data_IF_853613619370
#
_entry.id   IF_853613619370
#
_cell.length_a   1.000
_cell.length_b   1.000
_cell.length_c   1.000
_cell.angle_alpha   90.00
_cell.angle_beta   90.00
_cell.angle_gamma   90.00
#
_symmetry.space_group_name_H-M   'P 1'
#
loop_
_entity.id
_entity.type
_entity.pdbx_description
1 polymer ?
#
# COMPACT_ATOMS: atom_id res chain seq x y z
N UNK A 1 7.39 13.13 -17.42
CA UNK A 1 7.09 11.63 -18.12
C UNK A 1 6.38 11.37 -17.12
N UNK A 2 5.04 10.10 -16.89
CA UNK A 2 4.22 9.74 -15.64
C UNK A 2 5.07 9.13 -15.44
N UNK A 3 4.97 8.77 -14.06
CA UNK A 3 5.32 7.93 -12.66
C UNK A 3 4.51 6.98 -12.18
N UNK A 4 4.93 5.29 -12.06
CA UNK A 4 3.53 4.60 -11.15
C UNK A 4 4.90 4.51 -9.73
N UNK A 5 3.81 5.43 -8.72
CA UNK A 5 4.98 5.41 -7.71
C UNK A 5 4.24 4.47 -6.71
N UNK A 6 4.66 3.42 -6.39
CA UNK A 6 4.95 2.14 -6.19
C UNK A 6 5.35 2.14 -4.18
N UNK A 7 4.44 2.31 -3.48
CA UNK A 7 4.48 2.39 -1.70
C UNK A 7 4.35 1.50 -0.87
N UNK A 8 5.21 1.01 -0.26
CA UNK A 8 4.85 0.17 0.28
C UNK A 8 6.14 -0.26 2.18
N UNK A 9 5.85 -0.93 2.32
CA UNK A 9 6.90 -0.89 4.13
C UNK A 9 5.81 -1.39 5.16
N UNK A 10 5.83 -2.00 6.30
CA UNK A 10 5.20 -2.68 7.50
C UNK A 10 3.84 -2.23 7.75
N UNK A 11 2.98 -2.97 8.55
CA UNK A 11 1.36 -2.86 8.69
C UNK A 11 1.82 -1.67 9.79
N UNK A 12 1.10 -0.21 10.42
CA UNK A 12 1.29 1.28 10.78
C UNK A 12 2.54 1.84 10.17
N UNK A 13 3.04 2.22 9.19
CA UNK A 13 4.12 2.50 8.93
C UNK A 13 3.91 3.78 8.75
N UNK A 14 2.46 4.11 8.35
CA UNK A 14 2.16 5.80 7.53
C UNK A 14 1.82 5.57 6.32
N UNK A 15 1.41 4.61 5.68
CA UNK A 15 2.25 4.68 3.96
C UNK A 15 0.39 5.32 3.47
N UNK A 16 -0.55 4.78 3.86
CA UNK A 16 -1.79 5.82 3.30
C UNK A 16 -1.73 6.83 3.67
N UNK A 17 -1.12 7.62 4.61
CA UNK A 17 -0.88 8.96 5.22
C UNK A 17 0.08 9.68 3.92
N UNK A 18 1.66 8.62 4.16
CA UNK A 18 2.17 9.11 2.70
C UNK A 18 1.84 8.94 1.32
N UNK A 19 0.91 8.28 0.91
CA UNK A 19 0.55 8.30 -0.43
C UNK A 19 -0.62 9.30 -0.29
N UNK A 20 -1.07 9.77 0.52
CA UNK A 20 -1.77 11.25 0.16
C UNK A 20 -1.25 11.82 0.18
N UNK A 21 -0.32 12.45 0.73
CA UNK A 21 0.19 13.71 0.62
C UNK A 21 1.40 13.58 -0.67
N UNK A 22 1.91 12.67 -0.96
CA UNK A 22 2.61 12.26 -2.19
C UNK A 22 1.28 12.63 -3.37
N UNK A 23 0.17 12.15 -3.22
CA UNK A 23 -0.89 12.39 -4.35
C UNK A 23 -1.21 13.55 -4.67
N UNK A 24 -0.94 14.74 -3.52
CA UNK A 24 -1.36 16.26 -3.84
C UNK A 24 0.17 16.47 -3.82
N UNK A 25 1.64 16.45 -3.47
CA UNK A 25 2.70 17.21 -3.90
C UNK A 25 2.86 16.71 -5.24
N UNK A 26 2.66 15.79 -6.08
CA UNK A 26 3.19 14.99 -7.77
C UNK A 26 2.11 15.46 -8.60
N UNK A 27 0.62 15.26 -7.90
CA UNK A 27 -0.60 15.76 -9.05
C UNK A 27 -1.05 14.50 -9.30
N UNK A 28 -0.79 13.34 -8.60
CA UNK A 28 -1.07 11.88 -8.88
C UNK A 28 -2.58 11.57 -8.77
N UNK A 29 -2.49 10.51 -9.04
CA UNK A 29 -4.29 9.66 -8.74
C UNK A 29 -3.44 8.57 -8.17
N UNK A 30 -4.46 8.74 -6.93
CA UNK A 30 -3.97 7.17 -6.00
C UNK A 30 -5.22 6.27 -5.72
N UNK A 31 -4.33 4.87 -5.51
CA UNK A 31 -5.39 4.36 -5.51
C UNK A 31 -4.75 3.25 -4.29
N UNK A 32 -6.33 2.75 -3.76
CA UNK A 32 -5.98 2.26 -2.42
C UNK A 32 -6.51 0.72 -2.64
N UNK A 33 -5.74 -0.43 -1.86
CA UNK A 33 -6.79 -1.73 -2.27
C UNK A 33 -7.63 -1.48 -0.72
N UNK A 34 -7.35 -0.94 0.14
CA UNK A 34 -7.71 -1.49 1.18
C UNK A 34 -9.75 -0.39 1.10
N UNK A 35 -9.76 0.86 0.57
CA UNK A 35 -10.75 1.73 0.21
C UNK A 35 -11.57 0.80 -1.08
N UNK A 36 -11.18 -0.14 -1.96
CA UNK A 36 -11.74 -0.33 -2.72
C UNK A 36 -12.44 -2.09 -1.87
N UNK A 37 -11.53 -2.53 -1.39
CA UNK A 37 -12.09 -4.07 -0.76
C UNK A 37 -13.16 -3.20 0.09
N UNK A 38 -12.98 -1.96 1.12
CA UNK A 38 -14.18 -2.09 1.67
C UNK A 38 -15.18 -0.98 1.01
N UNK A 39 -15.28 -0.59 0.18
CA UNK A 39 -16.48 -0.23 -0.08
C UNK A 39 -16.95 -1.22 -1.35
N UNK A 40 -16.26 -1.81 -2.24
CA UNK A 40 -16.72 -2.97 -3.19
C UNK A 40 -17.21 -4.02 -2.29
N UNK A 41 -16.72 -4.96 -1.41
CA UNK A 41 -16.87 -6.05 -1.02
C UNK A 41 -16.96 -5.98 0.51
N UNK A 42 -16.74 -5.32 1.12
CA UNK A 42 -16.87 -5.37 2.23
C UNK A 42 -18.21 -5.31 3.19
N UNK A 43 -19.59 -4.91 2.69
CA UNK A 43 -20.87 -5.53 2.58
C UNK A 43 -21.03 -6.41 2.34
N UNK A 44 -20.02 -7.38 1.66
CA UNK A 44 -20.70 -8.69 1.20
C UNK A 44 -19.50 -9.62 2.00
N UNK A 45 -18.77 -9.11 2.59
CA UNK A 45 -17.98 -10.15 3.29
C UNK A 45 -18.61 -11.44 4.25
N UNK A 46 -18.18 -12.47 3.64
CA UNK A 46 -18.73 -13.55 4.28
C UNK A 46 -18.52 -14.16 6.36
N UNK A 47 -19.83 -14.52 6.51
CA UNK A 47 -19.04 -14.78 7.94
C UNK A 47 -19.38 -16.09 8.66
N UNK A 48 -18.38 -17.09 9.04
CA UNK A 48 -16.73 -16.22 9.31
C UNK A 48 -16.15 -15.85 8.01
N UNK A 49 -14.83 -14.95 7.89
CA UNK A 49 -14.19 -14.81 6.74
C UNK A 49 -13.89 -15.78 6.08
N UNK A 50 -13.73 -15.73 4.87
CA UNK A 50 -13.31 -16.86 4.37
C UNK A 50 -12.01 -16.24 3.57
N UNK A 51 -10.70 -16.74 3.62
CA UNK A 51 -9.57 -16.28 3.06
C UNK A 51 -9.55 -16.30 1.35
N UNK A 52 -9.99 -17.72 0.84
CA UNK A 52 -10.02 -17.55 -0.49
C UNK A 52 -11.15 -16.85 -1.28
N UNK A 53 -12.35 -16.51 -0.58
CA UNK A 53 -13.04 -15.23 -1.22
C UNK A 53 -12.62 -14.08 -0.70
N UNK A 54 -11.50 -13.20 0.08
CA UNK A 54 -10.95 -12.31 0.08
C UNK A 54 -9.87 -12.58 -1.19
N UNK A 55 -8.67 -13.00 -0.68
CA UNK A 55 -7.97 -13.31 -2.06
C UNK A 55 -8.52 -12.83 -3.40
N UNK A 56 -9.52 -13.37 -3.95
CA UNK A 56 -9.93 -13.70 -4.99
C UNK A 56 -10.78 -12.08 -5.34
N UNK A 57 -10.93 -11.76 -4.45
CA UNK A 57 -11.38 -10.46 -4.74
C UNK A 57 -10.24 -9.34 -4.53
N UNK A 58 -9.46 -9.27 -3.90
CA UNK A 58 -8.03 -8.32 -3.60
C UNK A 58 -7.45 -8.55 -5.43
N UNK A 59 -7.60 -9.71 -5.57
CA UNK A 59 -6.44 -10.18 -7.23
C UNK A 59 -7.59 -9.22 -8.30
N UNK A 60 -8.63 -9.61 -7.96
CA UNK A 60 -9.88 -8.51 -9.11
C UNK A 60 -9.61 -7.56 -8.78
N UNK A 61 -9.68 -6.80 -7.46
CA UNK A 61 -8.88 -5.19 -7.38
C UNK A 61 -7.83 -4.61 -7.79
N UNK A 62 -6.78 -5.38 -7.60
CA UNK A 62 -5.63 -5.32 -7.91
C UNK A 62 -5.52 -5.15 -9.41
N UNK A 63 -6.33 -6.05 -10.46
CA UNK A 63 -5.95 -6.01 -11.91
C UNK A 63 -6.77 -4.96 -12.57
N UNK A 64 -7.67 -4.56 -11.68
CA UNK A 64 -8.63 -3.19 -12.17
C UNK A 64 -7.74 -2.35 -11.82
N UNK A 65 -7.19 -1.84 -10.79
CA UNK A 65 -6.50 -0.96 -10.46
C UNK A 65 -5.02 -0.69 -11.32
N UNK A 66 -4.51 -1.95 -11.65
CA UNK A 66 -3.18 -1.45 -12.58
C UNK A 66 -3.76 -1.64 -14.15
N UNK A 67 -4.93 -1.99 -15.00
CA UNK A 67 -5.52 -0.91 -15.96
C UNK A 67 -6.21 0.17 -15.81
N UNK A 68 -6.63 0.72 -14.94
CA UNK A 68 -7.11 2.02 -14.53
C UNK A 68 -5.67 2.97 -14.93
N UNK A 69 -4.58 2.44 -13.62
CA UNK A 69 -3.09 3.42 -13.80
C UNK A 69 -2.62 2.89 -14.56
N UNK A 70 -2.54 2.35 -15.64
CA UNK A 70 -1.85 2.04 -16.55
C UNK A 70 -2.14 3.06 -17.69
N UNK A 71 -3.68 3.54 -17.82
CA UNK A 71 -4.62 4.21 -18.64
C UNK A 71 -4.20 6.09 -18.32
N UNK A 72 -3.92 5.95 -17.18
CA UNK A 72 -3.71 7.07 -16.88
C UNK A 72 -2.40 7.43 -16.71
N UNK A 73 -1.18 6.98 -16.83
CA UNK A 73 -0.41 7.02 -16.97
C UNK A 73 0.19 7.02 -18.59
N UNK A 74 -0.17 6.61 -19.16
CA UNK A 74 0.29 6.70 -21.06
C UNK A 74 -0.21 7.77 -21.09
N UNK A 75 -1.82 8.43 -20.91
CA UNK A 75 -2.06 9.54 -20.69
C UNK A 75 -1.32 11.13 -20.02
N UNK A 76 -0.44 10.67 -19.43
CA UNK A 76 0.69 11.34 -19.13
C UNK A 76 0.00 11.74 -17.65
N UNK A 77 -0.58 10.99 -16.85
CA UNK A 77 -0.62 11.25 -15.34
C UNK A 77 0.37 10.72 -14.38
N UNK A 78 0.50 11.28 -13.55
CA UNK A 78 0.99 10.33 -12.23
C UNK A 78 -0.04 8.96 -11.11
N UNK A 79 0.80 7.98 -10.94
CA UNK A 79 -0.10 7.06 -10.20
C UNK A 79 0.08 6.61 -9.26
N UNK A 80 -0.56 6.60 -8.22
CA UNK A 80 -0.13 6.11 -6.53
C UNK A 80 -0.55 4.83 -6.64
N UNK A 81 0.08 3.80 -6.31
CA UNK A 81 -0.24 2.32 -5.61
C UNK A 81 0.08 2.35 -4.32
N UNK A 82 -0.88 2.13 -3.87
CA UNK A 82 -1.49 1.84 -2.04
C UNK A 82 -1.93 0.44 -1.60
N UNK A 83 -1.44 -0.43 -2.30
CA UNK A 83 -1.64 -1.70 -2.27
C UNK A 83 -1.51 -2.99 -1.17
N UNK A 84 -0.08 -2.41 -0.40
CA UNK A 84 0.41 -2.95 0.88
C UNK A 84 1.68 -3.62 0.22
N UNK A 85 1.88 -4.01 -0.48
CA UNK A 85 2.97 -4.95 -0.93
C UNK A 85 4.02 -5.23 -0.32
N UNK A 86 3.61 -6.54 0.56
CA UNK A 86 4.05 -6.73 1.32
C UNK A 86 5.47 -8.15 1.41
N UNK A 87 5.09 -8.39 -0.30
CA UNK A 87 6.25 -9.21 -0.24
C UNK A 87 7.15 -8.82 -1.61
N UNK A 88 8.79 -8.98 -2.07
CA UNK A 88 9.55 -8.78 -2.87
C UNK A 88 9.20 -8.85 -4.12
N UNK A 89 8.58 -10.04 -4.33
CA UNK A 89 7.73 -10.25 -5.64
C UNK A 89 6.72 -10.01 -6.28
N UNK A 90 5.91 -9.34 -5.11
CA UNK A 90 4.78 -8.61 -5.14
C UNK A 90 5.10 -7.42 -5.54
N UNK A 91 5.90 -6.28 -5.13
CA UNK A 91 6.91 -5.27 -5.12
C UNK A 91 7.43 -5.04 -7.22
N UNK A 92 8.39 -6.45 -6.98
CA UNK A 92 9.35 -6.42 -8.38
C UNK A 92 8.03 -6.38 -9.66
N UNK A 93 6.50 -7.54 -9.48
CA UNK A 93 5.66 -7.57 -10.79
C UNK A 93 5.08 -6.05 -10.87
N UNK A 94 4.80 -5.30 -10.08
CA UNK A 94 4.31 -3.71 -10.22
C UNK A 94 5.31 -2.94 -11.44
N UNK A 95 6.27 -2.99 -10.79
CA UNK A 95 7.76 -2.45 -11.61
C UNK A 95 7.69 -3.04 -12.58
N UNK A 96 7.59 -4.33 -12.93
CA UNK A 96 7.60 -5.12 -14.10
C UNK A 96 6.85 -4.81 -15.18
N UNK A 97 5.47 -5.05 -14.58
CA UNK A 97 4.04 -4.33 -15.65
C UNK A 97 4.64 -2.59 -16.11
N UNK A 98 4.89 -1.88 -15.19
CA UNK A 98 5.35 -0.45 -15.74
C UNK A 98 6.60 -0.29 -16.45
N UNK A 99 7.66 -1.55 -16.26
CA UNK A 99 8.83 -1.36 -17.27
C UNK A 99 7.93 -1.62 -18.48
N UNK A 100 7.46 -2.99 -18.36
CA UNK A 100 6.90 -3.42 -19.70
C UNK A 100 5.88 -2.63 -20.56
N UNK A 101 4.99 -1.60 -19.88
CA UNK A 101 4.17 -0.81 -20.64
C UNK A 101 4.88 0.45 -21.53
N UNK A 102 6.08 0.43 -20.95
CA UNK A 102 7.15 1.80 -20.83
C UNK A 102 7.29 2.79 -20.74
N UNK A 103 6.56 2.68 -18.77
CA UNK A 103 6.48 4.24 -18.01
C UNK A 103 7.14 3.34 -16.62
N UNK A 104 7.47 4.95 -16.78
CA UNK A 104 8.84 4.94 -15.21
C UNK A 104 7.78 4.46 -13.60
N UNK A 105 8.65 3.42 -13.29
CA UNK A 105 8.34 3.49 -11.88
C UNK A 105 9.24 3.88 -10.74
N UNK A 106 8.51 4.21 -9.87
CA UNK A 106 9.42 4.25 -8.34
C UNK A 106 9.29 3.72 -6.93
N UNK A 107 9.95 3.34 -6.70
CA UNK A 107 9.63 2.38 -5.15
C UNK A 107 9.68 3.65 -4.12
N UNK A 108 8.59 3.55 -3.17
CA UNK A 108 8.85 4.44 -1.50
C UNK A 108 8.62 2.99 -0.20
N UNK A 109 9.70 3.75 0.18
CA UNK A 109 9.42 2.66 1.53
C UNK A 109 9.35 3.61 2.33
N UNK A 110 8.06 3.34 3.00
CA UNK A 110 7.62 3.92 4.10
C UNK A 110 7.72 3.06 5.48
N UNK A 111 8.35 3.51 6.34
CA UNK A 111 9.13 2.83 7.66
C UNK A 111 8.51 3.65 9.09
N UNK A 112 8.95 3.23 10.21
CA UNK A 112 8.50 3.68 11.91
C UNK A 112 9.02 2.64 12.34
N UNK A 113 9.77 2.35 13.79
CA UNK A 113 10.36 1.42 14.85
C UNK A 113 8.85 0.81 14.93
N UNK A 114 8.93 -0.63 15.38
CA UNK A 114 8.09 -1.51 16.17
C UNK A 114 6.75 -1.17 16.62
N UNK A 115 7.72 -0.46 17.44
CA UNK A 115 6.38 0.14 18.92
C UNK A 115 5.74 1.21 18.49
N UNK A 116 6.50 2.11 17.99
CA UNK A 116 5.98 3.15 17.67
C UNK A 116 4.62 3.02 16.23
N UNK A 117 4.50 1.89 15.95
CA UNK A 117 3.86 1.35 14.36
C UNK A 117 2.90 0.33 15.21
N UNK A 118 3.09 -0.25 16.15
CA UNK A 118 2.03 -0.98 17.26
C UNK A 118 1.33 -0.49 17.71
N UNK A 119 1.47 1.15 18.28
CA UNK A 119 0.68 1.99 19.30
C UNK A 119 -0.59 2.56 18.54
N UNK A 120 -0.06 3.08 16.84
CA UNK A 120 -0.47 3.42 16.34
C UNK A 120 -1.59 2.81 15.49
N UNK A 121 -1.61 1.50 15.76
CA UNK A 121 -2.48 0.37 14.94
C UNK A 121 -4.15 0.29 16.04
N UNK A 122 -2.91 0.16 17.53
CA UNK A 122 -4.21 0.36 18.58
C UNK A 122 -5.54 1.66 18.53
N UNK A 123 -4.33 2.68 18.72
CA UNK A 123 -5.19 3.86 18.34
C UNK A 123 -5.81 4.14 17.28
N UNK A 124 -5.62 3.49 15.86
CA UNK A 124 -6.20 3.77 14.70
C UNK A 124 -7.74 2.50 15.13
N UNK A 125 -7.42 1.40 15.76
CA UNK A 125 -8.54 0.49 16.08
C UNK A 125 -9.82 1.03 16.91
N UNK A 126 -9.72 1.84 17.69
CA UNK A 126 -9.98 2.78 18.85
C UNK A 126 -10.84 4.14 18.24
N UNK A 127 -10.64 5.06 17.75
CA UNK A 127 -10.58 6.42 17.12
C UNK A 127 -11.63 6.19 15.99
N UNK A 128 -11.40 4.80 14.52
CA UNK A 128 -11.70 4.19 13.93
C UNK A 128 -11.81 5.72 12.71
N UNK A 129 -10.37 6.42 12.79
CA UNK A 129 -10.28 7.56 11.68
C UNK A 129 -10.71 7.52 10.17
N UNK A 130 -10.25 8.26 9.51
CA UNK A 130 -10.31 8.33 7.92
C UNK A 130 -9.13 7.60 7.55
N UNK A 131 -8.48 6.95 7.89
CA UNK A 131 -7.55 5.44 7.71
C UNK A 131 -8.21 4.00 8.26
N UNK A 132 -8.92 3.71 8.98
CA UNK A 132 -9.44 2.39 9.36
C UNK A 132 -10.63 2.17 8.18
N UNK A 133 -9.80 0.61 7.72
CA UNK A 133 -10.87 -0.45 7.00
C UNK A 133 -11.12 -1.19 7.85
N UNK A 134 -10.58 -2.29 8.85
CA UNK A 134 -11.02 -2.82 9.40
C UNK A 134 -10.79 -2.92 10.73
N UNK A 135 -10.94 -3.32 11.75
CA UNK A 135 -9.81 -3.93 13.32
C UNK A 135 -8.79 -4.75 13.30
N UNK A 136 -7.40 -4.35 13.80
CA UNK A 136 -6.76 -5.17 14.09
C UNK A 136 -5.90 -5.42 14.87
N UNK A 137 -6.52 -6.60 15.48
CA UNK A 137 -5.96 -7.60 16.67
C UNK A 137 -4.22 -7.19 16.89
N UNK A 138 -4.06 -7.16 17.85
CA UNK A 138 -2.35 -8.22 18.66
C UNK A 138 -2.09 -9.08 17.53
N UNK A 139 -2.87 -9.91 17.64
CA UNK A 139 -2.25 -11.54 17.42
C UNK A 139 -2.20 -11.27 15.78
N UNK A 140 -2.65 -10.50 14.89
CA UNK A 140 -3.14 -9.86 13.20
C UNK A 140 -1.62 -8.98 13.15
N UNK A 141 -1.61 -8.23 14.35
CA UNK A 141 -0.60 -7.42 13.59
C UNK A 141 0.60 -7.85 13.95
N UNK A 142 0.75 -9.05 14.68
CA UNK A 142 1.75 -9.75 14.75
C UNK A 142 2.39 -10.88 13.72
N UNK A 143 1.28 -11.06 13.34
CA UNK A 143 1.18 -11.64 12.63
C UNK A 143 1.77 -11.60 11.00
N UNK A 144 1.21 -10.22 10.36
CA UNK A 144 1.05 -9.55 9.42
C UNK A 144 2.91 -8.95 9.52
N UNK A 145 3.25 -8.70 10.57
CA UNK A 145 4.86 -8.33 10.61
C UNK A 145 5.85 -9.35 10.27
N UNK A 146 5.41 -10.91 10.84
CA UNK A 146 6.37 -11.80 10.04
C UNK A 146 6.01 -12.15 8.70
N UNK A 147 5.35 -11.52 8.26
CA UNK A 147 4.32 -11.98 6.43
C UNK A 147 5.17 -10.67 5.57
N UNK A 148 5.54 -9.81 6.78
CA UNK A 148 6.57 -8.84 5.44
C UNK A 148 8.17 -8.73 4.93
N UNK A 149 8.17 -9.24 4.05
CA UNK A 149 9.82 -8.87 3.46
C UNK A 149 10.30 -7.89 3.62
N UNK A 150 11.13 -7.29 4.09
CA UNK A 150 12.10 -6.42 4.23
C UNK A 150 12.95 -5.69 2.12
N UNK A 151 12.67 -4.54 2.44
CA UNK A 151 13.13 -4.34 1.37
C UNK A 151 14.70 -4.69 1.20
N UNK A 152 14.83 -5.19 -0.42
CA UNK A 152 16.51 -5.78 -0.62
C UNK A 152 17.73 -4.68 -0.66
N UNK A 153 18.40 -4.67 -0.59
CA UNK A 153 19.62 -3.88 -1.02
C UNK A 153 19.58 -3.16 -2.18
N UNK A 154 18.84 -4.24 -3.43
CA UNK A 154 18.85 -3.23 -4.84
C UNK A 154 17.45 -2.44 -4.69
N UNK A 155 16.17 -2.53 -4.06
CA UNK A 155 15.69 -2.25 -3.48
C UNK A 155 15.79 -0.87 -2.99
N UNK A 156 16.59 -1.11 -2.00
CA UNK A 156 16.68 0.15 -1.30
C UNK A 156 17.89 1.62 -1.69
N UNK A 157 18.56 0.57 -3.19
CA UNK A 157 19.18 1.38 -3.93
C UNK A 157 18.40 2.62 -4.87
N UNK A 158 17.63 2.15 -4.70
CA UNK A 158 16.63 3.04 -5.78
C UNK A 158 15.61 3.68 -4.89
N UNK A 159 14.69 3.10 -4.15
CA UNK A 159 13.65 3.59 -3.63
C UNK A 159 13.91 5.00 -2.82
N UNK A 160 13.00 5.40 -2.64
CA UNK A 160 12.66 6.78 -1.38
C UNK A 160 12.20 5.95 -0.56
N UNK A 161 13.00 5.98 0.31
CA UNK A 161 12.65 5.94 1.96
C UNK A 161 12.29 6.96 2.85
N UNK A 162 10.95 7.05 3.43
CA UNK A 162 10.46 7.83 3.83
C UNK A 162 10.05 7.25 5.63
N UNK A 163 10.83 7.46 6.71
CA UNK A 163 10.66 7.05 7.92
C UNK A 163 9.06 8.08 8.25
N UNK A 164 8.11 8.01 8.51
CA UNK A 164 7.48 8.36 9.10
C UNK A 164 7.39 8.81 10.41
N UNK A 165 8.28 8.46 11.40
CA UNK A 165 8.64 8.60 12.46
C UNK A 165 9.87 9.57 13.18
N UNK A 166 10.06 11.24 12.33
CA UNK A 166 11.09 11.81 12.73
C UNK A 166 10.56 12.29 14.14
N UNK A 167 11.54 12.27 15.05
CA UNK A 167 11.54 12.66 16.46
C UNK A 167 11.49 14.47 16.01
N UNK A 168 10.33 15.32 16.23
CA UNK A 168 11.07 17.18 16.09
C UNK A 168 11.68 17.06 17.05
N UNK A 169 12.69 17.95 16.17
CA UNK A 169 13.91 18.15 15.89
C UNK A 169 13.59 19.50 17.31
#
# INVERSE_FOLDING_TARGET
MAVVHIVFGPQGAGKSTYARTLAVSSGATRFSIDEWMAQLYGPDLPEPVELNWLMERVQRCESQIWRTAEQIAKNGGNVILDLGFMKARSRSAFADRARDAGISSELHYVTAPHDIRRGRVLTRNSEKGDTFSFEVSPAMFDFMEKEFEDPTTLELASATVFNSHVPAA
#
